data_IF_882040474824
#
_entry.id   IF_882040474824
#
_cell.length_a   1.000
_cell.length_b   1.000
_cell.length_c   1.000
_cell.angle_alpha   90.00
_cell.angle_beta   90.00
_cell.angle_gamma   90.00
#
_symmetry.space_group_name_H-M   'P 1'
#
loop_
_entity.id
_entity.type
_entity.pdbx_description
1 polymer ?
#
# COMPACT_ATOMS: atom_id res chain seq x y z
N UNK A 1 3.63 21.11 10.91
CA UNK A 1 3.70 22.24 11.86
C UNK A 1 2.59 22.63 11.49
N UNK A 2 1.30 23.10 10.31
CA UNK A 2 0.72 23.75 10.88
C UNK A 2 -0.30 22.64 11.13
N UNK A 3 -0.58 21.81 10.71
CA UNK A 3 -1.58 20.44 11.02
C UNK A 3 -1.68 20.81 12.39
N UNK A 4 -0.46 20.51 13.38
CA UNK A 4 -0.43 20.08 14.61
C UNK A 4 -0.77 21.37 15.51
N UNK A 5 -0.39 22.54 14.94
CA UNK A 5 -0.06 23.71 15.80
C UNK A 5 -0.97 24.85 15.28
N UNK A 6 -1.30 24.78 14.22
CA UNK A 6 -2.23 25.91 13.60
C UNK A 6 -3.66 25.99 13.87
N UNK A 7 -4.48 25.03 15.16
CA UNK A 7 -5.93 24.74 15.14
C UNK A 7 -5.94 26.28 15.59
N UNK A 8 -5.36 27.53 16.44
CA UNK A 8 -5.76 28.34 16.58
C UNK A 8 -5.48 29.57 16.03
N UNK A 9 -4.20 29.46 15.11
CA UNK A 9 -3.40 30.25 14.12
C UNK A 9 -4.13 30.66 12.74
N UNK A 10 -4.83 29.47 12.38
CA UNK A 10 -4.97 29.61 11.02
C UNK A 10 -6.56 29.21 10.80
N UNK A 11 -6.99 30.02 9.79
CA UNK A 11 -8.44 29.57 9.40
C UNK A 11 -8.57 28.24 9.20
N UNK A 12 -10.05 27.71 8.93
CA UNK A 12 -10.50 26.14 8.95
C UNK A 12 -10.03 25.39 8.05
N UNK A 13 -10.21 26.32 6.58
CA UNK A 13 -10.31 25.93 5.35
C UNK A 13 -8.52 25.70 5.05
N UNK A 14 -7.66 26.41 5.75
CA UNK A 14 -6.17 26.40 5.46
C UNK A 14 -5.55 25.19 6.45
N UNK A 15 -6.10 24.77 7.75
CA UNK A 15 -6.44 23.66 8.51
C UNK A 15 -6.20 22.60 7.58
N UNK A 16 -7.55 22.53 6.73
CA UNK A 16 -8.27 21.14 6.06
C UNK A 16 -7.07 20.92 4.67
N UNK A 17 -6.40 21.87 4.15
CA UNK A 17 -5.75 22.08 2.93
C UNK A 17 -4.19 21.39 3.80
N UNK A 18 -3.59 22.14 4.79
CA UNK A 18 -2.69 21.27 5.39
C UNK A 18 -2.61 19.55 5.33
N UNK A 19 -4.03 19.27 6.07
CA UNK A 19 -4.54 17.93 6.26
C UNK A 19 -4.51 17.36 4.79
N UNK A 20 -5.15 17.50 4.04
CA UNK A 20 -4.78 16.95 2.73
C UNK A 20 -3.23 16.82 2.19
N UNK A 21 -2.72 18.08 2.27
CA UNK A 21 -1.07 17.79 1.97
C UNK A 21 -0.15 17.16 2.92
N UNK A 22 -0.68 16.98 4.18
CA UNK A 22 0.30 15.99 4.67
C UNK A 22 0.03 14.45 4.49
N UNK A 23 -1.29 14.37 3.77
CA UNK A 23 -2.02 12.70 3.45
C UNK A 23 -0.87 12.58 1.79
N UNK A 24 -1.32 13.99 0.93
CA UNK A 24 -0.41 13.43 -0.33
C UNK A 24 1.13 13.34 -0.15
N UNK A 25 1.37 13.85 1.07
CA UNK A 25 2.87 14.09 1.18
C UNK A 25 3.67 12.33 1.52
N UNK A 26 2.37 11.53 2.38
CA UNK A 26 2.34 9.90 3.09
C UNK A 26 2.46 9.37 1.39
N UNK A 27 1.00 9.66 0.56
CA UNK A 27 1.46 8.71 -0.89
C UNK A 27 2.74 9.24 -1.33
N UNK A 28 3.20 10.24 -1.90
CA UNK A 28 4.17 10.44 -2.16
C UNK A 28 5.85 9.66 -2.00
N UNK A 29 5.70 9.77 -0.72
CA UNK A 29 6.30 9.02 -0.01
C UNK A 29 6.61 7.14 -0.03
N UNK A 30 5.73 6.09 -0.09
CA UNK A 30 4.79 5.35 -0.10
C UNK A 30 5.20 4.83 -1.93
N UNK A 31 4.53 5.66 -2.98
CA UNK A 31 5.29 5.70 -4.26
C UNK A 31 6.68 5.85 -4.15
N UNK A 32 7.55 6.56 -3.72
CA UNK A 32 9.42 6.19 -4.11
C UNK A 32 9.75 4.85 -3.23
N UNK A 33 8.90 4.61 -2.37
CA UNK A 33 9.43 3.31 -1.64
C UNK A 33 9.43 2.01 -2.16
N UNK A 34 8.22 2.01 -2.52
CA UNK A 34 7.39 0.73 -3.11
C UNK A 34 8.29 0.60 -4.90
N UNK A 35 8.51 1.63 -5.47
CA UNK A 35 8.96 1.58 -6.79
C UNK A 35 10.29 1.13 -6.64
N UNK A 36 11.76 1.41 -5.34
CA UNK A 36 12.26 0.75 -4.96
C UNK A 36 12.54 -0.49 -4.86
N UNK A 37 11.29 -1.13 -3.92
CA UNK A 37 11.22 -2.74 -3.77
C UNK A 37 10.69 -3.42 -4.90
N UNK A 38 9.85 -2.71 -5.66
CA UNK A 38 9.37 -3.91 -6.89
C UNK A 38 10.48 -3.85 -7.73
N UNK A 39 11.31 -2.87 -8.00
CA UNK A 39 12.96 -2.79 -8.55
C UNK A 39 13.52 -4.18 -7.71
N UNK A 40 13.25 -4.04 -6.74
CA UNK A 40 14.50 -5.46 -6.33
C UNK A 40 13.99 -6.77 -6.45
N UNK A 41 12.56 -6.83 -6.70
CA UNK A 41 11.77 -8.21 -7.00
C UNK A 41 12.10 -8.14 -8.59
N UNK A 42 11.64 -7.42 -9.83
CA UNK A 42 11.86 -7.52 -11.11
C UNK A 42 12.37 -6.77 -11.28
N UNK A 43 13.59 -6.34 -11.30
CA UNK A 43 14.69 -5.88 -11.90
C UNK A 43 14.90 -5.33 -13.25
N UNK A 44 14.09 -4.17 -13.49
CA UNK A 44 14.26 -3.79 -15.10
C UNK A 44 15.19 -2.30 -15.66
N UNK A 45 15.54 -2.39 -16.71
CA UNK A 45 16.28 -0.65 -17.23
C UNK A 45 17.46 -0.56 -16.19
N UNK A 46 18.51 -2.09 -16.20
CA UNK A 46 19.65 -1.85 -15.78
C UNK A 46 20.63 -2.38 -16.99
N UNK A 47 22.13 -2.18 -16.70
CA UNK A 47 23.06 -3.10 -17.28
C UNK A 47 24.24 -3.50 -16.39
N UNK A 48 24.42 -4.82 -16.08
CA UNK A 48 25.21 -4.61 -15.08
C UNK A 48 26.78 -5.20 -15.69
N UNK A 49 27.70 -4.15 -15.19
CA UNK A 49 29.04 -3.70 -15.15
C UNK A 49 29.78 -4.49 -14.33
N UNK A 50 30.87 -4.53 -14.90
CA UNK A 50 32.20 -5.18 -14.14
C UNK A 50 32.94 -4.06 -13.47
N UNK A 51 32.44 -3.67 -12.06
CA UNK A 51 33.65 -3.00 -11.82
C UNK A 51 34.61 -2.89 -11.00
N UNK A 52 35.56 -2.04 -10.35
CA UNK A 52 36.49 -2.18 -9.31
C UNK A 52 36.15 -3.08 -8.45
N UNK A 53 35.02 -2.97 -7.41
CA UNK A 53 34.38 -3.32 -6.80
C UNK A 53 33.82 -4.61 -6.91
N UNK A 54 33.49 -5.12 -7.76
CA UNK A 54 32.49 -6.53 -8.06
C UNK A 54 31.34 -6.20 -9.82
N UNK A 55 30.18 -6.54 -9.44
CA UNK A 55 29.35 -6.49 -10.46
C UNK A 55 28.68 -5.50 -9.75
N UNK A 56 27.98 -4.77 -10.60
CA UNK A 56 27.42 -3.50 -10.75
C UNK A 56 26.00 -3.34 -11.28
N UNK A 57 25.21 -3.19 -10.99
CA UNK A 57 24.13 -2.48 -11.99
C UNK A 57 24.09 -1.17 -11.97
N UNK A 58 24.17 -0.53 -13.02
CA UNK A 58 23.94 0.88 -13.57
C UNK A 58 22.74 0.97 -14.15
N UNK A 59 21.88 1.88 -13.73
CA UNK A 59 20.41 2.39 -14.56
C UNK A 59 21.39 2.62 -15.98
N UNK A 60 19.80 2.23 -16.98
CA UNK A 60 20.37 2.43 -18.75
C UNK A 60 18.94 3.30 -18.77
N UNK A 61 17.75 2.86 -18.12
CA UNK A 61 16.25 3.65 -18.58
C UNK A 61 15.73 3.83 -16.80
N UNK A 62 15.90 5.18 -16.56
CA UNK A 62 15.57 5.52 -14.72
C UNK A 62 13.23 5.29 -15.23
N UNK A 63 12.81 5.70 -16.03
CA UNK A 63 11.48 5.45 -16.38
C UNK A 63 11.03 4.09 -16.70
N UNK A 64 12.11 3.10 -16.96
CA UNK A 64 11.68 1.55 -16.84
C UNK A 64 11.65 0.68 -15.84
N UNK A 65 12.91 1.54 -15.04
CA UNK A 65 12.94 1.22 -13.55
C UNK A 65 11.62 1.58 -12.62
N UNK A 66 10.98 2.99 -12.70
CA UNK A 66 9.96 3.35 -12.13
C UNK A 66 8.59 2.39 -12.30
N UNK A 67 8.37 2.67 -13.69
CA UNK A 67 7.13 1.52 -14.07
C UNK A 67 7.69 0.14 -14.59
N UNK A 68 8.20 -0.41 -13.53
CA UNK A 68 8.15 -1.87 -13.74
C UNK A 68 7.01 -2.63 -14.03
N UNK A 69 7.06 -3.86 -14.35
CA UNK A 69 5.45 -4.48 -14.61
C UNK A 69 4.85 -4.80 -13.26
N UNK A 70 5.76 -4.44 -12.52
CA UNK A 70 5.34 -4.58 -10.70
C UNK A 70 5.02 -3.66 -10.25
N UNK A 71 5.37 -2.68 -10.24
CA UNK A 71 5.11 -1.34 -9.52
C UNK A 71 4.18 -1.40 -9.57
N UNK A 72 2.70 -0.72 -10.55
CA UNK A 72 2.14 -0.29 -10.51
C UNK A 72 0.78 -0.93 -9.56
N UNK A 73 1.11 -1.94 -9.65
CA UNK A 73 0.05 -3.54 -9.08
C UNK A 73 0.40 -3.48 -7.77
N UNK A 74 1.47 -3.31 -7.48
CA UNK A 74 2.39 -3.40 -5.79
C UNK A 74 1.61 -2.25 -4.95
N UNK A 75 1.71 -1.00 -5.52
CA UNK A 75 1.57 0.67 -5.11
C UNK A 75 0.00 0.47 -5.38
N UNK A 76 -0.59 0.50 -5.92
CA UNK A 76 -2.38 -0.16 -5.81
C UNK A 76 -2.12 -0.75 -4.87
N UNK A 77 -1.66 -2.05 -4.21
CA UNK A 77 -1.88 -3.00 -3.12
C UNK A 77 -1.70 -2.59 -1.67
N UNK A 78 -0.28 -1.79 -1.44
CA UNK A 78 0.28 -1.17 -0.42
C UNK A 78 -0.57 0.20 -0.27
N UNK A 79 -1.30 0.75 -0.94
CA UNK A 79 -1.94 2.35 -0.72
C UNK A 79 -3.39 1.60 -0.01
N UNK A 80 -3.78 0.84 -0.56
CA UNK A 80 -5.33 0.18 -0.47
C UNK A 80 -5.29 -0.41 1.21
N UNK A 81 -4.53 -1.22 1.05
CA UNK A 81 -3.67 -1.78 2.68
C UNK A 81 -3.94 -0.89 3.54
N UNK A 82 -3.05 0.51 3.25
CA UNK A 82 -2.74 1.00 4.06
C UNK A 82 -3.53 1.93 4.64
N UNK A 83 -4.79 2.34 3.67
CA UNK A 83 -5.80 3.01 3.98
C UNK A 83 -6.96 1.89 5.15
N UNK A 84 -7.07 0.80 4.61
CA UNK A 84 -7.60 -0.44 4.85
C UNK A 84 -7.34 -0.29 6.35
N UNK A 85 -6.14 -1.10 6.75
CA UNK A 85 -5.42 -0.36 8.21
C UNK A 85 -5.82 0.67 9.00
N UNK A 86 -5.96 1.86 8.25
CA UNK A 86 -6.56 3.03 9.22
C UNK A 86 -8.06 3.22 9.22
N UNK A 87 -8.77 2.58 8.26
CA UNK A 87 -10.05 2.43 8.17
C UNK A 87 -10.53 1.81 9.63
N UNK A 88 -9.80 0.55 9.84
CA UNK A 88 -10.27 -0.67 10.62
C UNK A 88 -9.55 -0.48 12.07
N UNK A 89 -8.44 0.33 12.24
CA UNK A 89 -8.23 0.65 13.75
C UNK A 89 -8.92 1.93 13.87
N UNK A 90 -9.32 3.02 13.26
CA UNK A 90 -11.09 3.66 13.76
C UNK A 90 -11.86 3.37 14.27
N UNK A 91 -12.30 2.51 13.46
CA UNK A 91 -13.60 1.25 13.68
C UNK A 91 -13.58 0.71 14.98
N UNK A 92 -12.32 0.06 15.17
CA UNK A 92 -11.72 -0.70 16.42
C UNK A 92 -12.20 -0.10 17.81
N UNK A 93 -11.43 1.31 17.75
CA UNK A 93 -11.50 2.36 18.83
C UNK A 93 -12.81 2.48 18.77
N UNK A 94 -13.97 3.08 18.01
CA UNK A 94 -14.75 3.26 17.93
C UNK A 94 -16.28 2.41 18.60
N UNK A 95 -15.96 1.46 18.38
CA UNK A 95 -16.86 0.10 18.83
C UNK A 95 -16.46 0.22 20.34
N UNK A 96 -15.17 -0.28 20.66
CA UNK A 96 -14.23 0.05 21.74
C UNK A 96 -15.36 1.23 22.56
N UNK A 97 -15.15 2.54 22.41
CA UNK A 97 -16.09 3.42 22.96
C UNK A 97 -17.35 3.42 23.36
N UNK A 98 -18.30 2.83 21.96
CA UNK A 98 -19.50 2.36 21.79
C UNK A 98 -19.96 1.13 23.09
N UNK A 99 -19.29 0.28 23.21
CA UNK A 99 -19.41 -1.09 24.19
C UNK A 99 -19.09 -0.34 25.64
N UNK A 100 -18.01 0.38 25.72
CA UNK A 100 -18.11 1.02 27.16
C UNK A 100 -19.30 2.25 27.37
N UNK A 101 -19.67 2.24 26.28
CA UNK A 101 -21.15 3.73 26.35
C UNK A 101 -20.41 5.05 26.86
N UNK A 102 -18.99 5.24 26.41
CA UNK A 102 -18.33 6.81 26.66
C UNK A 102 -18.32 7.64 24.71
N UNK A 103 -18.81 8.35 24.93
CA UNK A 103 -18.42 9.19 24.20
C UNK A 103 -19.09 8.98 22.59
N UNK A 104 -20.84 8.41 22.96
CA UNK A 104 -21.38 7.89 21.82
C UNK A 104 -21.66 8.41 20.72
N UNK A 105 -21.96 9.94 20.69
CA UNK A 105 -22.24 10.46 19.50
C UNK A 105 -20.73 10.59 18.42
N UNK A 106 -19.79 10.89 18.98
CA UNK A 106 -18.44 10.82 18.34
C UNK A 106 -18.39 9.33 18.17
N UNK A 107 -18.52 8.21 18.31
CA UNK A 107 -17.75 6.94 18.56
C UNK A 107 -19.18 6.99 17.29
N UNK A 108 -19.66 7.10 17.27
CA UNK A 108 -21.69 6.68 16.20
C UNK A 108 -20.94 7.61 14.66
N UNK A 109 -20.59 8.58 14.96
CA UNK A 109 -19.94 9.68 13.76
C UNK A 109 -18.38 8.71 12.81
N UNK A 110 -17.71 8.17 14.01
CA UNK A 110 -16.40 7.65 13.46
C UNK A 110 -16.46 6.34 12.88
N UNK A 111 -17.82 5.81 13.89
CA UNK A 111 -18.18 4.49 13.24
C UNK A 111 -18.55 4.47 11.37
N UNK A 112 -19.41 5.50 11.29
CA UNK A 112 -19.95 5.69 10.11
C UNK A 112 -19.03 5.85 9.14
N UNK A 113 -18.01 6.82 9.12
CA UNK A 113 -17.14 6.91 8.40
C UNK A 113 -16.32 6.17 8.16
N UNK A 114 -15.40 5.12 9.36
CA UNK A 114 -14.52 4.58 9.12
C UNK A 114 -15.17 3.07 9.04
N UNK A 115 -16.75 2.77 8.39
CA UNK A 115 -16.95 1.82 8.14
C UNK A 115 -17.60 1.50 6.60
N UNK A 116 -17.82 2.96 6.12
CA UNK A 116 -17.64 2.92 4.63
C UNK A 116 -16.13 3.03 3.53
N UNK A 117 -15.48 3.41 4.87
CA UNK A 117 -13.85 3.77 4.08
C UNK A 117 -13.52 2.04 4.37
N UNK A 118 -13.66 1.33 4.92
CA UNK A 118 -13.22 -0.24 5.66
C UNK A 118 -13.85 -0.81 4.20
N UNK A 119 -15.44 -0.37 3.78
CA UNK A 119 -15.97 -1.26 2.65
C UNK A 119 -15.46 -1.37 1.47
N UNK A 120 -15.01 0.38 1.21
CA UNK A 120 -14.82 0.48 -0.32
C UNK A 120 -13.25 0.04 0.01
N UNK A 121 -12.24 0.15 0.72
CA UNK A 121 -11.15 -0.59 0.99
C UNK A 121 -10.41 -1.88 0.74
N UNK A 122 -11.54 -2.67 1.06
CA UNK A 122 -11.57 -4.19 1.12
C UNK A 122 -12.14 -5.03 0.05
N UNK A 123 -13.42 -4.00 -0.88
CA UNK A 123 -13.59 -4.55 -2.61
C UNK A 123 -11.99 -4.33 -3.05
N UNK A 124 -11.91 -3.13 -3.10
CA UNK A 124 -10.22 -2.64 -3.57
C UNK A 124 -9.27 -3.67 -3.37
N UNK A 125 -8.85 -3.90 -1.94
CA UNK A 125 -8.11 -4.68 -1.69
C UNK A 125 -8.13 -6.36 -2.57
N UNK A 126 -9.23 -7.00 -2.76
CA UNK A 126 -9.59 -8.06 -2.86
C UNK A 126 -9.16 -8.09 -4.48
N UNK A 127 -9.33 -7.07 -5.17
CA UNK A 127 -9.31 -7.03 -6.82
C UNK A 127 -7.70 -6.51 -6.91
N UNK A 128 -6.87 -5.42 -6.12
CA UNK A 128 -5.33 -5.71 -6.73
C UNK A 128 -4.63 -6.36 -5.93
N UNK A 129 -5.51 -7.07 -4.96
CA UNK A 129 -4.71 -8.60 -4.29
C UNK A 129 -4.77 -9.46 -5.43
N UNK A 130 -5.80 -9.63 -5.92
CA UNK A 130 -5.43 -10.45 -7.16
C UNK A 130 -4.73 -10.47 -8.11
N UNK A 131 -4.67 -9.18 -9.25
CA UNK A 131 -4.05 -8.82 -9.89
C UNK A 131 -2.24 -8.77 -9.44
N UNK A 132 -2.02 -8.63 -8.33
CA UNK A 132 -1.16 -8.91 -7.40
C UNK A 132 -0.58 -10.01 -7.75
N UNK A 133 -1.21 -11.12 -7.28
CA UNK A 133 -1.29 -12.36 -7.23
C UNK A 133 -0.84 -12.84 -8.74
N UNK A 134 -1.77 -12.69 -9.42
CA UNK A 134 -1.20 -12.90 -11.05
C UNK A 134 0.00 -12.48 -11.92
N UNK A 135 0.34 -11.28 -11.25
CA UNK A 135 1.82 -10.60 -11.54
C UNK A 135 2.81 -11.30 -10.94
N UNK A 136 2.88 -12.00 -9.59
CA UNK A 136 3.55 -12.95 -8.82
C UNK A 136 3.72 -14.53 -9.46
N UNK A 137 2.73 -14.78 -9.86
CA UNK A 137 2.80 -16.02 -10.81
C UNK A 137 3.14 -16.28 -11.83
N UNK A 138 2.93 -14.74 -12.75
CA UNK A 138 4.12 -14.90 -13.92
C UNK A 138 5.78 -14.46 -13.88
N UNK A 139 5.72 -13.65 -12.93
CA UNK A 139 7.54 -12.79 -12.73
C UNK A 139 7.81 -13.86 -11.69
N UNK A 140 7.52 -14.26 -10.71
CA UNK A 140 8.02 -15.14 -9.38
C UNK A 140 7.38 -16.53 -8.56
N UNK A 141 7.05 -17.39 -9.95
CA UNK A 141 6.27 -18.64 -9.88
C UNK A 141 6.85 -19.26 -8.77
N UNK A 142 7.98 -19.30 -8.10
CA UNK A 142 8.94 -19.84 -7.04
C UNK A 142 8.14 -19.35 -5.73
N UNK A 143 8.03 -18.25 -6.07
CA UNK A 143 7.44 -17.08 -4.79
C UNK A 143 5.72 -17.74 -4.63
N UNK A 144 4.52 -17.92 -5.65
CA UNK A 144 3.33 -17.94 -5.84
C UNK A 144 3.50 -19.87 -5.31
N UNK A 145 3.78 -20.65 -6.04
CA UNK A 145 4.02 -21.90 -5.44
C UNK A 145 4.63 -22.18 -3.90
N UNK A 146 5.55 -21.28 -2.95
CA UNK A 146 5.60 -20.98 -1.78
C UNK A 146 4.20 -21.48 -0.85
N UNK A 147 3.37 -19.74 -1.52
CA UNK A 147 2.40 -19.33 -1.04
C UNK A 147 1.00 -20.11 -0.82
N UNK A 148 0.98 -20.72 -2.31
CA UNK A 148 -0.32 -21.94 -2.29
C UNK A 148 0.34 -23.63 -1.79
N UNK A 149 1.53 -23.55 -1.35
CA UNK A 149 1.75 -24.44 -0.60
C UNK A 149 2.37 -25.76 -2.17
N UNK A 150 2.43 -25.16 -3.66
CA UNK A 150 2.52 -25.93 -4.52
C UNK A 150 3.99 -26.72 -4.97
N UNK A 151 4.58 -27.76 -4.14
CA UNK A 151 5.73 -28.58 -4.45
C UNK A 151 5.79 -28.89 -5.46
N UNK A 152 5.21 -29.82 -5.73
CA UNK A 152 5.02 -30.49 -7.17
C UNK A 152 4.41 -29.43 -8.60
N UNK A 153 5.55 -29.49 -9.07
CA UNK A 153 5.66 -28.32 -10.72
C UNK A 153 4.45 -29.26 -11.38
N UNK A 154 3.94 -30.19 -11.01
CA UNK A 154 2.56 -31.13 -12.11
C UNK A 154 1.48 -31.44 -11.84
N UNK A 155 1.21 -31.16 -10.25
CA UNK A 155 0.14 -31.39 -9.56
C UNK A 155 -0.99 -30.73 -9.42
N UNK A 156 -2.11 -30.39 -9.27
CA UNK A 156 -3.22 -30.17 -9.88
C UNK A 156 -3.20 -28.51 -9.07
N UNK A 157 -3.75 -27.25 -9.41
CA UNK A 157 -2.84 -26.24 -9.16
C UNK A 157 -4.67 -25.77 -7.89
N UNK A 158 -5.41 -26.88 -6.70
CA UNK A 158 -5.66 -26.26 -6.56
C UNK A 158 -5.35 -25.26 -5.55
N UNK A 159 -6.43 -24.25 -4.76
CA UNK A 159 -5.68 -22.97 -3.92
C UNK A 159 -5.89 -23.86 -2.41
N UNK A 160 -4.39 -24.16 -1.47
CA UNK A 160 -4.65 -24.68 -0.63
C UNK A 160 -5.22 -24.16 0.51
#
# INVERSE_FOLDING_TARGET
ALLLFGWDKVGPKMHYFSTVMVCLGAHFSAVWIVVANSWMHTPAGYHVVQGPNGMRAEITDFWALVFNPSSMERLAHVLVGAWMAGAFLVLSISAWYLLKRKHEVFARASLKVGLLFAVVASLLQLTTGHASADGVAKNQPAKFAAMEGHYPASAPADLA
#
